data_IF_549938201540
#
_entry.id   IF_549938201540
#
_cell.length_a   1.000
_cell.length_b   1.000
_cell.length_c   1.000
_cell.angle_alpha   90.00
_cell.angle_beta   90.00
_cell.angle_gamma   90.00
#
_symmetry.space_group_name_H-M   'P 1'
#
loop_
_entity.id
_entity.type
_entity.pdbx_description
1 polymer ?
#
# COMPACT_ATOMS: atom_id res chain seq x y z
N UNK A 1 -11.03 -3.59 9.69
CA UNK A 1 -11.21 -2.07 10.29
C UNK A 1 -9.84 -2.28 10.93
N UNK A 2 -8.74 -1.19 11.54
CA UNK A 2 -7.86 -1.71 11.32
C UNK A 2 -7.28 -1.42 12.86
N UNK A 3 -6.57 -2.16 13.73
CA UNK A 3 -6.36 -2.02 15.29
C UNK A 3 -5.66 -0.98 15.79
N UNK A 4 -5.84 -0.70 17.18
CA UNK A 4 -5.15 0.51 18.07
C UNK A 4 -4.33 0.60 17.35
N UNK A 5 -3.47 -0.43 16.80
CA UNK A 5 -1.65 0.22 16.56
C UNK A 5 -1.75 1.10 15.18
N UNK A 6 -2.82 0.56 14.36
CA UNK A 6 -2.52 1.01 13.12
C UNK A 6 -2.58 0.03 12.03
N UNK A 7 -2.96 -1.29 12.51
CA UNK A 7 -2.32 -2.38 12.01
C UNK A 7 -3.48 -3.48 11.47
N UNK A 8 -3.64 -3.29 9.86
CA UNK A 8 -4.71 -4.66 9.18
C UNK A 8 -3.57 -6.17 8.76
N UNK A 9 -4.38 -7.04 10.18
CA UNK A 9 -3.95 -8.34 9.15
C UNK A 9 -4.86 -8.93 7.77
N UNK A 10 -4.39 -9.06 6.73
CA UNK A 10 -5.98 -9.29 5.56
C UNK A 10 -5.92 -10.29 5.07
N UNK A 11 -6.46 -10.89 4.67
CA UNK A 11 -6.55 -12.29 3.94
C UNK A 11 -5.79 -11.73 2.10
N UNK A 12 -5.07 -12.34 1.67
CA UNK A 12 -4.41 -11.52 0.53
C UNK A 12 -5.69 -11.79 -0.55
N UNK A 13 -5.19 -10.47 -1.34
CA UNK A 13 -6.21 -10.09 -2.59
C UNK A 13 -7.30 -9.42 -1.71
N UNK A 14 -7.41 -8.85 -0.83
CA UNK A 14 -7.69 -7.93 -0.31
C UNK A 14 -7.60 -6.50 -0.40
N UNK A 15 -7.77 -5.57 -1.01
CA UNK A 15 -7.61 -4.25 -0.27
C UNK A 15 -8.03 -3.97 0.78
N UNK A 16 -7.14 -2.87 1.28
CA UNK A 16 -7.18 -2.48 2.49
C UNK A 16 -7.18 -0.94 2.06
N UNK A 17 -7.76 0.33 3.12
CA UNK A 17 -7.94 1.49 3.01
C UNK A 17 -6.72 1.89 3.78
N UNK A 18 -5.41 2.28 3.73
CA UNK A 18 -4.32 3.09 4.96
C UNK A 18 -3.99 4.17 4.09
N UNK A 19 -4.05 4.91 5.70
CA UNK A 19 -3.46 6.18 5.92
C UNK A 19 -2.28 6.43 6.42
N UNK A 20 -1.58 7.10 6.22
CA UNK A 20 0.07 7.24 6.14
C UNK A 20 -0.22 6.98 7.71
N UNK A 21 1.28 5.90 7.66
CA UNK A 21 1.85 5.09 8.37
C UNK A 21 1.17 4.55 9.29
N UNK A 22 -0.06 3.55 8.20
CA UNK A 22 -0.71 2.49 8.67
C UNK A 22 -0.02 1.07 7.75
N UNK A 23 -0.41 0.16 8.32
CA UNK A 23 0.30 -0.84 7.87
C UNK A 23 -0.61 -1.96 7.55
N UNK A 24 -0.61 -3.04 6.41
CA UNK A 24 -0.93 -3.97 5.62
C UNK A 24 -0.57 -5.14 5.95
N UNK A 25 -0.47 -6.16 6.49
CA UNK A 25 0.05 -7.78 6.81
C UNK A 25 -0.63 -8.66 6.08
N UNK A 26 0.44 -9.38 5.07
CA UNK A 26 -0.09 -11.10 4.74
C UNK A 26 -0.11 -11.92 6.23
N UNK A 27 -0.80 -12.51 6.10
CA UNK A 27 -1.71 -14.11 6.98
C UNK A 27 -0.65 -14.32 7.22
N UNK A 28 0.74 -14.08 7.18
CA UNK A 28 1.45 -14.60 7.70
C UNK A 28 2.49 -14.12 8.73
N UNK A 29 2.83 -13.45 10.07
CA UNK A 29 3.27 -12.84 10.76
C UNK A 29 5.07 -13.06 10.77
N UNK A 30 5.00 -14.53 11.02
CA UNK A 30 6.45 -14.78 10.64
C UNK A 30 7.28 -15.11 9.74
N UNK A 31 6.79 -15.05 8.25
CA UNK A 31 7.52 -15.18 7.12
C UNK A 31 6.43 -14.51 5.76
N UNK A 32 5.97 -13.28 6.34
CA UNK A 32 4.81 -12.75 5.56
C UNK A 32 5.45 -11.34 5.02
N UNK A 33 4.57 -10.34 4.63
CA UNK A 33 4.91 -9.04 3.96
C UNK A 33 4.23 -8.18 4.82
N UNK A 34 4.55 -7.38 4.58
CA UNK A 34 4.08 -5.95 5.80
C UNK A 34 4.42 -4.84 4.50
N UNK A 35 3.36 -4.04 4.13
CA UNK A 35 3.59 -3.00 3.40
C UNK A 35 2.90 -1.90 4.20
N UNK A 36 3.24 -0.13 4.83
CA UNK A 36 3.54 0.94 4.85
C UNK A 36 3.12 1.62 4.14
N UNK A 37 1.64 2.41 4.28
CA UNK A 37 1.63 3.64 3.24
C UNK A 37 2.32 4.70 4.17
N UNK A 38 3.61 5.29 3.21
CA UNK A 38 4.82 6.11 3.82
C UNK A 38 4.14 7.71 3.27
N UNK A 39 4.31 7.76 2.07
CA UNK A 39 4.37 9.15 1.39
C UNK A 39 3.05 8.97 0.18
N UNK A 40 2.54 10.19 -0.47
CA UNK A 40 2.05 10.49 -1.74
C UNK A 40 3.29 11.20 -2.28
N UNK A 41 3.91 10.69 -2.90
CA UNK A 41 4.87 11.95 -3.62
C UNK A 41 4.88 12.55 -4.45
N UNK A 42 4.07 12.35 -5.51
CA UNK A 42 2.98 13.30 -6.25
C UNK A 42 1.95 12.42 -6.60
N UNK A 43 0.47 13.54 -7.23
CA UNK A 43 -0.79 13.40 -7.67
C UNK A 43 -1.09 14.32 -8.29
N UNK A 44 -0.88 14.39 -9.74
CA UNK A 44 -1.55 14.91 -10.68
C UNK A 44 -2.57 14.32 -11.97
N UNK A 45 -3.25 13.55 -11.07
CA UNK A 45 -4.07 12.98 -11.65
C UNK A 45 -5.56 13.95 -12.17
N UNK A 46 -5.96 14.76 -11.45
CA UNK A 46 -6.51 15.75 -12.34
C UNK A 46 -6.19 16.79 -13.73
N UNK A 47 -4.92 16.46 -13.93
CA UNK A 47 -4.54 16.93 -15.08
C UNK A 47 -4.28 16.17 -16.30
N UNK A 48 -4.75 15.05 -15.89
CA UNK A 48 -4.37 13.62 -17.05
C UNK A 48 -3.09 12.92 -16.56
N UNK A 49 -2.08 13.72 -15.24
CA UNK A 49 -1.11 12.52 -15.38
C UNK A 49 -1.22 11.06 -14.30
N UNK A 50 -0.27 11.22 -13.14
CA UNK A 50 -0.05 9.80 -11.87
C UNK A 50 -0.41 10.32 -10.74
N UNK A 51 -0.63 9.52 -10.07
CA UNK A 51 -0.41 9.55 -8.03
C UNK A 51 0.78 8.69 -8.48
N UNK A 52 1.84 9.05 -7.67
CA UNK A 52 2.99 8.14 -7.17
C UNK A 52 3.15 8.18 -5.33
N UNK A 53 2.86 6.92 -4.90
CA UNK A 53 2.67 6.81 -3.65
C UNK A 53 3.90 5.57 -2.98
N UNK A 54 4.70 6.12 -1.98
CA UNK A 54 5.64 5.09 -1.97
C UNK A 54 4.87 4.18 -0.16
N UNK A 55 5.09 3.11 -0.93
CA UNK A 55 5.03 2.19 0.59
C UNK A 55 6.39 1.67 1.24
N UNK A 56 6.93 1.69 2.39
CA UNK A 56 7.57 1.12 2.56
C UNK A 56 7.62 -0.49 2.94
N UNK A 57 8.53 -1.13 2.47
CA UNK A 57 8.30 -2.99 3.01
C UNK A 57 9.15 -3.45 3.87
N UNK A 58 8.30 -4.15 4.58
CA UNK A 58 8.78 -5.43 5.45
C UNK A 58 8.68 -6.59 5.35
N UNK A 59 9.50 -7.72 5.38
CA UNK A 59 9.56 -8.91 5.00
C UNK A 59 10.23 -9.65 6.56
N UNK A 60 8.96 -10.06 7.08
CA UNK A 60 9.18 -11.22 8.41
C UNK A 60 9.28 -9.73 9.72
N UNK A 61 9.66 -10.26 10.67
CA UNK A 61 10.10 -9.29 11.74
C UNK A 61 11.17 -7.92 12.15
N UNK A 62 12.57 -8.79 11.32
CA UNK A 62 13.55 -7.86 11.49
C UNK A 62 13.99 -7.49 10.11
N UNK A 63 13.49 -7.79 8.98
CA UNK A 63 13.77 -7.22 7.33
C UNK A 63 13.13 -6.07 6.68
N UNK A 64 13.84 -4.66 7.02
CA UNK A 64 13.19 -3.47 6.44
C UNK A 64 13.91 -3.51 5.04
N UNK A 65 13.34 -3.56 3.79
CA UNK A 65 13.40 -3.49 2.60
C UNK A 65 13.28 -2.04 1.93
N UNK A 66 13.31 -1.12 2.32
CA UNK A 66 13.60 0.11 1.89
C UNK A 66 11.67 0.35 1.55
N UNK A 67 11.53 1.37 0.56
CA UNK A 67 10.54 2.17 0.05
C UNK A 67 10.39 1.55 -1.11
N UNK A 68 9.67 1.14 -2.09
CA UNK A 68 9.14 1.51 -3.13
C UNK A 68 8.16 2.54 -3.52
N UNK A 69 8.26 3.12 -4.96
CA UNK A 69 6.90 3.89 -5.49
C UNK A 69 6.36 2.80 -6.01
N UNK A 70 4.93 2.80 -6.39
CA UNK A 70 3.86 2.39 -7.30
C UNK A 70 3.44 3.51 -7.64
N UNK A 71 2.96 3.29 -9.26
CA UNK A 71 2.81 4.98 -10.22
C UNK A 71 0.87 4.41 -10.35
N UNK A 72 -0.32 4.80 -9.82
CA UNK A 72 -1.68 4.85 -10.00
C UNK A 72 -1.76 5.71 -11.16
N UNK A 73 -2.12 4.91 -12.14
CA UNK A 73 -2.59 5.41 -13.18
C UNK A 73 -3.80 6.59 -13.44
N UNK A 74 -4.19 7.68 -13.92
CA UNK A 74 -4.80 8.76 -13.97
C UNK A 74 -6.47 7.60 -14.33
N UNK A 75 -6.61 6.61 -15.15
CA UNK A 75 -7.64 6.22 -15.43
C UNK A 75 -8.21 4.82 -14.07
N UNK A 76 -7.02 4.97 -12.95
CA UNK A 76 -7.44 4.16 -11.72
C UNK A 76 -6.58 2.76 -12.11
N UNK A 77 -6.05 2.24 -12.99
CA UNK A 77 -5.10 1.14 -12.94
C UNK A 77 -4.14 0.52 -12.21
N UNK A 78 -4.58 -0.73 -11.47
CA UNK A 78 -3.90 -0.28 -10.19
C UNK A 78 -2.31 -0.75 -10.68
N UNK A 79 -1.39 -0.15 -10.24
CA UNK A 79 -0.05 -0.16 -9.89
C UNK A 79 0.68 -1.65 -9.16
N UNK A 80 1.04 -2.69 -9.33
CA UNK A 80 2.10 -3.37 -8.67
C UNK A 80 3.22 -4.07 -8.81
N UNK A 81 3.92 -3.90 -7.61
CA UNK A 81 5.31 -4.81 -7.55
C UNK A 81 5.65 -6.31 -6.85
N UNK A 82 6.52 -6.59 -7.88
CA UNK A 82 6.50 -8.16 -7.24
C UNK A 82 8.03 -8.08 -6.39
N UNK A 83 7.48 -9.14 -4.98
CA UNK A 83 8.51 -8.80 -3.81
C UNK A 83 8.86 -9.95 -3.45
N UNK A 84 9.39 -10.78 -3.91
CA UNK A 84 9.80 -12.28 -3.64
C UNK A 84 8.73 -12.73 -4.39
N UNK A 85 7.72 -13.76 -3.77
CA UNK A 85 6.54 -14.28 -3.31
C UNK A 85 5.60 -13.88 -3.47
N UNK A 86 5.34 -12.54 -3.34
CA UNK A 86 4.57 -11.67 -2.60
C UNK A 86 4.51 -10.34 -3.92
N UNK A 87 3.49 -9.81 -4.06
CA UNK A 87 3.34 -8.63 -4.88
C UNK A 87 2.08 -7.53 -3.61
N UNK A 88 2.42 -6.36 -3.75
CA UNK A 88 1.83 -5.54 -3.26
C UNK A 88 1.82 -4.28 -4.47
N UNK A 89 0.40 -4.03 -4.41
CA UNK A 89 -0.45 -2.82 -5.30
C UNK A 89 -1.09 -1.76 -4.53
N UNK A 90 -0.99 -1.17 -5.60
CA UNK A 90 -2.00 0.27 -5.02
C UNK A 90 -3.27 0.46 -6.16
N UNK A 91 -4.45 0.22 -6.13
CA UNK A 91 -5.91 0.33 -6.23
C UNK A 91 -6.43 1.58 -6.38
N UNK A 92 -6.20 2.61 -5.69
CA UNK A 92 -6.81 3.82 -5.43
C UNK A 92 -6.31 4.16 -4.29
N UNK A 93 -6.43 6.00 -4.86
CA UNK A 93 -5.89 6.82 -3.87
C UNK A 93 -6.84 7.99 -3.64
N UNK A 94 -7.44 7.88 -2.31
CA UNK A 94 -8.61 9.38 -2.09
C UNK A 94 -8.40 9.93 -1.37
N UNK A 95 -9.03 11.10 -0.56
CA UNK A 95 -8.21 12.00 0.50
C UNK A 95 -9.90 12.51 1.21
N UNK A 96 -9.13 12.43 2.66
CA UNK A 96 -10.28 12.28 3.58
C UNK A 96 -10.88 13.55 3.41
N UNK A 97 -12.18 14.14 4.19
CA UNK A 97 -12.53 15.46 4.70
C UNK A 97 -11.46 16.68 4.60
N UNK A 98 -10.21 15.86 5.34
CA UNK A 98 -9.38 16.80 5.61
C UNK A 98 -8.33 16.73 4.91
N UNK A 99 -8.31 16.35 3.83
CA UNK A 99 -7.45 16.37 2.65
C UNK A 99 -6.08 15.51 3.24
N UNK A 100 -6.33 14.87 3.61
CA UNK A 100 -5.32 13.43 4.13
C UNK A 100 -5.30 12.20 3.38
N UNK A 101 -4.45 11.73 2.69
CA UNK A 101 -4.34 10.76 1.75
C UNK A 101 -4.78 8.85 2.68
N UNK A 102 -5.55 8.59 1.68
CA UNK A 102 -6.01 7.18 1.73
C UNK A 102 -6.08 6.23 0.91
N UNK A 103 -4.91 5.66 0.80
CA UNK A 103 -4.21 4.42 -0.24
C UNK A 103 -5.14 3.58 0.05
N UNK A 104 -5.27 2.82 -0.95
CA UNK A 104 -6.03 1.34 -1.10
C UNK A 104 -4.92 0.29 -1.23
N UNK A 105 -4.64 -0.19 -1.00
CA UNK A 105 -3.75 -1.08 -0.86
C UNK A 105 -3.48 -2.71 -0.76
N UNK A 106 -3.32 -3.34 -1.58
CA UNK A 106 -3.49 -5.04 -1.84
C UNK A 106 -1.71 -5.75 -1.79
N UNK A 107 -2.21 -6.81 -0.82
CA UNK A 107 -0.95 -7.75 -0.71
C UNK A 107 -1.59 -9.12 -1.20
N UNK A 108 -1.19 -9.95 -2.34
CA UNK A 108 -1.19 -10.52 -3.20
C UNK A 108 -0.23 -12.01 -3.41
N UNK A 109 -0.93 -13.28 -3.59
CA UNK A 109 0.08 -13.86 -4.95
C UNK A 109 -0.41 -14.23 -5.98
N UNK A 110 0.16 -14.17 -6.74
CA UNK A 110 -0.86 -14.99 -7.93
C UNK A 110 -0.20 -16.22 -8.03
#
# INVERSE_FOLDING_TARGET
ESDPSGTTITPLGNPVKLAIGQTVISPAPVGGMAGIFEAVVSDDRESGGTAVVTIKIRMGLLSDQGGTDLTLEADGQPAAKKLGRYWIGVVDLEYDSDNNPIASVVVFKP
#
